data_IF_075072772104
#
_entry.id   IF_075072772104
#
_cell.length_a   1.000
_cell.length_b   1.000
_cell.length_c   1.000
_cell.angle_alpha   90.00
_cell.angle_beta   90.00
_cell.angle_gamma   90.00
#
_symmetry.space_group_name_H-M   'P 1'
#
loop_
_entity.id
_entity.type
_entity.pdbx_description
1 polymer ?
#
# COMPACT_ATOMS: atom_id res chain seq x y z
N UNK A 1 -14.31 -30.09 -0.32
CA UNK A 1 -13.37 -29.54 -1.42
C UNK A 1 -13.92 -27.67 -1.43
N UNK A 2 -12.42 -27.53 -1.40
CA UNK A 2 -12.23 -26.15 -1.01
C UNK A 2 -11.67 -25.29 -1.74
N UNK A 3 -12.82 -24.69 -2.59
CA UNK A 3 -12.92 -23.72 -3.25
C UNK A 3 -13.48 -22.41 -3.68
N UNK A 4 -12.78 -21.87 -2.47
CA UNK A 4 -12.65 -20.44 -2.36
C UNK A 4 -12.36 -19.27 -3.30
N UNK A 5 -13.09 -20.10 -5.04
CA UNK A 5 -12.21 -18.79 -5.60
C UNK A 5 -12.32 -17.20 -5.49
N UNK A 6 -11.44 -16.96 -5.08
CA UNK A 6 -11.43 -15.38 -5.66
C UNK A 6 -11.80 -14.51 -5.88
N UNK A 7 -12.82 -13.69 -5.02
CA UNK A 7 -13.77 -13.28 -5.61
C UNK A 7 -12.88 -11.53 -4.75
N UNK A 8 -12.35 -11.09 -6.05
CA UNK A 8 -11.61 -9.83 -5.63
C UNK A 8 -12.06 -8.81 -4.62
N UNK A 9 -11.63 -8.71 -3.92
CA UNK A 9 -12.30 -7.91 -2.83
C UNK A 9 -12.10 -6.37 -3.69
N UNK A 10 -13.68 -6.04 -3.32
CA UNK A 10 -14.10 -4.75 -4.10
C UNK A 10 -13.13 -3.66 -3.98
N UNK A 11 -12.26 -3.54 -2.62
CA UNK A 11 -11.54 -2.02 -2.45
C UNK A 11 -10.14 -2.21 -3.25
N UNK A 12 -9.46 -3.81 -3.80
CA UNK A 12 -8.58 -3.93 -4.56
C UNK A 12 -9.14 -4.14 -6.10
N UNK A 13 -10.14 -3.88 -6.17
CA UNK A 13 -10.74 -4.30 -7.52
C UNK A 13 -11.05 -2.76 -8.15
N UNK A 14 -11.41 -1.69 -7.18
CA UNK A 14 -11.44 -0.59 -7.64
C UNK A 14 -9.80 -0.01 -7.29
N UNK A 15 -8.86 0.00 -6.60
CA UNK A 15 -7.37 0.33 -6.55
C UNK A 15 -7.02 -0.23 -7.95
N UNK A 16 -6.87 -1.37 -8.25
CA UNK A 16 -6.17 -1.36 -9.49
C UNK A 16 -7.16 -0.62 -10.86
N UNK A 17 -8.06 -0.30 -11.16
CA UNK A 17 -8.69 0.13 -11.74
C UNK A 17 -8.36 1.87 -11.58
N UNK A 18 -8.20 2.60 -10.23
CA UNK A 18 -7.60 3.67 -10.29
C UNK A 18 -6.76 4.08 -9.52
N UNK A 19 -5.75 3.31 -8.87
CA UNK A 19 -4.38 3.33 -8.17
C UNK A 19 -3.40 2.97 -9.05
N UNK A 20 -3.76 1.70 -10.05
CA UNK A 20 -2.23 1.41 -10.28
C UNK A 20 -2.19 2.29 -11.80
N UNK A 21 -2.67 2.89 -12.23
CA UNK A 21 -2.40 4.53 -13.26
C UNK A 21 -2.12 5.56 -12.45
N UNK A 22 -2.41 5.73 -11.68
CA UNK A 22 -2.29 6.73 -10.40
C UNK A 22 -1.93 6.87 -8.97
N UNK A 23 -0.96 6.05 -8.82
CA UNK A 23 -0.19 5.53 -7.43
C UNK A 23 0.32 6.89 -6.43
N UNK A 24 -0.21 6.63 -5.21
CA UNK A 24 -0.28 7.28 -4.19
C UNK A 24 1.25 7.62 -3.45
N UNK A 25 1.68 8.50 -3.69
CA UNK A 25 2.83 8.80 -3.11
C UNK A 25 2.34 8.88 -1.52
N UNK A 26 3.14 7.86 -0.70
CA UNK A 26 3.19 7.48 0.57
C UNK A 26 3.67 9.12 1.26
N UNK A 27 4.70 9.53 1.29
CA UNK A 27 5.23 10.41 2.23
C UNK A 27 4.33 11.96 1.89
N UNK A 28 3.49 12.34 0.69
CA UNK A 28 2.55 13.00 0.40
C UNK A 28 1.23 12.82 0.95
N UNK A 29 0.91 11.77 0.95
CA UNK A 29 -0.30 11.62 0.90
C UNK A 29 -1.23 11.79 2.54
N UNK A 30 -2.24 12.22 2.51
CA UNK A 30 -3.27 12.21 3.55
C UNK A 30 -3.59 11.29 3.92
N UNK A 31 -4.34 11.76 5.24
CA UNK A 31 -4.96 9.67 6.23
C UNK A 31 -5.80 9.38 5.57
N UNK A 32 -6.67 10.27 4.32
CA UNK A 32 -8.12 9.41 3.93
C UNK A 32 -7.73 8.72 2.50
N UNK A 33 -6.56 9.62 1.65
CA UNK A 33 -5.87 9.09 0.46
C UNK A 33 -5.03 7.73 0.82
N UNK A 34 -4.09 7.81 1.98
CA UNK A 34 -3.79 6.30 2.59
C UNK A 34 -4.72 5.16 2.82
N UNK A 35 -6.28 5.62 3.25
CA UNK A 35 -7.02 4.38 3.55
C UNK A 35 -7.98 4.08 2.17
N UNK A 36 -7.82 4.45 1.33
CA UNK A 36 -8.10 3.89 0.00
C UNK A 36 -7.19 3.19 -0.93
N UNK A 37 -6.06 2.98 -0.30
CA UNK A 37 -4.91 2.13 -1.03
C UNK A 37 -5.36 0.47 -0.19
N UNK A 38 -5.36 -0.64 -0.70
CA UNK A 38 -5.70 -2.15 -0.34
C UNK A 38 -4.62 -2.27 0.90
N UNK A 39 -4.72 -2.55 2.07
CA UNK A 39 -3.40 -3.16 2.94
C UNK A 39 -3.27 -2.66 4.22
N UNK A 40 -4.05 -1.27 3.79
CA UNK A 40 -3.62 0.10 4.40
C UNK A 40 -5.06 0.45 5.26
N UNK A 41 -4.84 0.21 6.96
CA UNK A 41 -5.87 0.71 7.66
C UNK A 41 -5.85 1.97 8.41
N UNK A 42 -7.24 2.11 9.47
CA UNK A 42 -6.29 3.15 10.29
C UNK A 42 -5.61 3.48 10.79
N UNK A 43 -4.99 2.72 11.14
CA UNK A 43 -3.71 2.77 12.68
C UNK A 43 -2.82 2.53 11.61
N UNK A 44 -2.59 1.57 10.48
CA UNK A 44 -0.97 1.79 9.36
C UNK A 44 -1.30 2.98 8.68
N UNK A 45 -2.61 3.92 8.87
CA UNK A 45 -2.63 5.20 7.99
C UNK A 45 -1.64 6.03 9.31
N UNK A 46 -2.06 5.89 10.14
CA UNK A 46 -1.88 6.68 11.54
C UNK A 46 -0.52 6.59 11.80
N UNK A 47 0.10 5.50 12.04
CA UNK A 47 1.46 5.44 11.63
C UNK A 47 2.56 5.48 10.49
N UNK A 48 1.83 5.28 9.73
CA UNK A 48 2.72 5.87 8.17
C UNK A 48 2.32 7.59 8.62
N UNK A 49 1.62 8.40 8.90
CA UNK A 49 1.98 9.80 9.22
C UNK A 49 3.02 9.99 10.05
N UNK A 50 3.05 9.14 11.35
CA UNK A 50 3.81 9.65 12.14
C UNK A 50 5.32 9.46 11.53
N UNK A 51 5.48 8.24 11.07
CA UNK A 51 6.92 7.63 10.61
C UNK A 51 7.53 8.41 9.65
N UNK A 52 7.09 9.61 8.78
CA UNK A 52 7.31 10.44 7.71
C UNK A 52 7.79 11.42 8.85
N UNK A 53 7.20 11.87 9.93
CA UNK A 53 7.90 13.11 10.45
C UNK A 53 9.32 13.25 10.99
N UNK A 54 9.42 11.43 11.42
CA UNK A 54 10.81 10.63 11.93
C UNK A 54 11.54 10.78 10.85
N UNK A 55 11.14 10.04 9.72
CA UNK A 55 12.16 9.89 8.67
C UNK A 55 11.28 9.79 7.02
N UNK A 56 11.92 9.97 5.43
CA UNK A 56 11.07 9.33 4.73
C UNK A 56 11.32 8.07 4.35
N UNK A 57 9.91 7.69 3.82
CA UNK A 57 9.78 6.47 3.65
C UNK A 57 10.30 6.32 2.33
N UNK A 58 11.56 5.01 2.05
CA UNK A 58 11.92 4.82 0.74
C UNK A 58 11.75 3.38 0.57
N UNK A 59 11.44 2.53 1.72
CA UNK A 59 11.12 1.21 1.28
C UNK A 59 9.91 0.61 1.61
N UNK A 60 9.94 -0.77 0.88
CA UNK A 60 8.30 -2.00 1.35
C UNK A 60 8.63 -2.67 2.81
N UNK A 61 10.31 -2.51 3.28
CA UNK A 61 10.67 -2.95 4.33
C UNK A 61 10.32 -2.56 5.15
N UNK A 62 10.43 -0.76 5.53
CA UNK A 62 9.95 -0.21 6.54
C UNK A 62 8.15 -0.03 7.03
N UNK A 63 7.52 -0.32 6.06
CA UNK A 63 6.15 -0.18 5.70
C UNK A 63 5.70 -1.47 6.93
N UNK A 64 6.65 -2.73 7.07
CA UNK A 64 6.53 -4.03 7.62
C UNK A 64 7.09 -3.47 9.17
N UNK A 65 7.91 -2.88 9.52
CA UNK A 65 8.17 -2.27 10.31
C UNK A 65 7.60 -1.12 11.58
N UNK A 66 6.66 -0.33 10.35
CA UNK A 66 5.57 0.88 10.57
C UNK A 66 4.93 -0.31 11.00
N UNK A 67 4.36 -1.41 10.79
CA UNK A 67 3.42 -2.43 11.53
C UNK A 67 2.31 -2.01 10.36
N UNK A 68 2.91 -2.22 8.97
CA UNK A 68 1.38 -2.29 7.79
C UNK A 68 1.53 -3.68 7.76
N UNK A 69 0.30 -4.14 8.18
CA UNK A 69 0.43 -6.22 7.83
C UNK A 69 0.23 -6.26 6.86
N UNK A 70 0.45 -5.77 5.22
CA UNK A 70 0.62 -6.22 4.34
C UNK A 70 0.66 -5.29 3.27
N UNK A 71 2.00 -5.13 3.40
CA UNK A 71 2.77 -4.13 2.51
C UNK A 71 2.75 -4.71 0.95
N UNK A 72 3.08 -5.58 0.79
CA UNK A 72 3.03 -6.40 -0.88
C UNK A 72 2.04 -5.95 -1.44
N UNK A 73 0.48 -6.03 -0.46
CA UNK A 73 -0.75 -5.64 -1.48
C UNK A 73 -0.64 -4.32 -1.81
N UNK A 74 -0.16 -2.97 -0.71
CA UNK A 74 0.12 -1.90 -1.09
C UNK A 74 0.78 -1.11 -2.59
N UNK A 75 2.00 -1.80 -1.97
CA UNK A 75 2.69 -2.01 -3.23
C UNK A 75 2.79 -1.86 -5.05
N UNK A 76 1.67 -2.05 -5.39
CA UNK A 76 1.66 -1.49 -6.69
C UNK A 76 0.84 -0.75 -6.41
N UNK A 77 0.50 -0.13 -5.67
CA UNK A 77 -0.87 0.90 -5.84
C UNK A 77 0.27 2.36 -5.39
N UNK A 78 0.99 1.85 -4.76
CA UNK A 78 1.79 2.97 -4.09
C UNK A 78 3.34 3.65 -4.52
N UNK A 79 3.58 4.91 -3.93
CA UNK A 79 4.94 5.28 -4.09
C UNK A 79 5.90 5.60 -2.67
N UNK A 80 7.05 5.49 -2.70
CA UNK A 80 8.16 5.79 -2.18
C UNK A 80 9.16 6.48 -2.36
N UNK A 81 8.72 7.65 -1.86
CA UNK A 81 9.71 8.96 -2.34
C UNK A 81 9.94 9.16 -4.02
N UNK A 82 8.55 8.75 -4.72
CA UNK A 82 8.42 9.50 -5.76
C UNK A 82 9.17 8.16 -7.13
N UNK A 83 9.74 6.75 -6.19
CA UNK A 83 9.52 5.56 -6.80
C UNK A 83 8.47 4.55 -6.58
N UNK A 84 8.35 3.63 -7.63
CA UNK A 84 7.68 2.33 -7.46
C UNK A 84 8.47 1.70 -6.29
N UNK A 85 8.11 0.96 -5.57
CA UNK A 85 8.71 -0.04 -4.60
C UNK A 85 9.14 -0.99 -5.37
N UNK A 86 10.14 -1.53 -5.49
CA UNK A 86 11.03 -2.87 -5.97
C UNK A 86 9.25 -4.00 -5.19
N UNK A 87 8.33 -4.82 -5.90
CA UNK A 87 7.50 -5.58 -5.91
C UNK A 87 8.06 -6.62 -6.23
N UNK A 88 8.54 -7.73 -6.27
CA UNK A 88 8.79 -8.74 -7.24
C UNK A 88 7.25 -9.68 -7.08
N UNK A 89 6.95 -9.53 -8.65
CA UNK A 89 5.90 -10.21 -8.84
C UNK A 89 6.13 -11.24 -9.03
N UNK A 90 5.58 -12.13 -8.52
CA UNK A 90 6.26 -13.50 -8.46
C UNK A 90 5.95 -14.08 -10.17
N UNK A 91 6.79 -14.00 -11.04
CA UNK A 91 7.08 -14.65 -11.86
C UNK A 91 6.56 -15.93 -11.65
N UNK A 92 5.97 -16.65 -12.21
CA UNK A 92 5.11 -18.24 -12.47
C UNK A 92 4.94 -18.69 -11.10
#
# INVERSE_FOLDING_TARGET
DQNLRLDVDPKQAWADLNLRHAPVELNLADRETLLRVPGIGPKSADRILAARRAGTITELAQLAQIGVPSPKKAAPYVLLAGRRPLHQMGLF
#
